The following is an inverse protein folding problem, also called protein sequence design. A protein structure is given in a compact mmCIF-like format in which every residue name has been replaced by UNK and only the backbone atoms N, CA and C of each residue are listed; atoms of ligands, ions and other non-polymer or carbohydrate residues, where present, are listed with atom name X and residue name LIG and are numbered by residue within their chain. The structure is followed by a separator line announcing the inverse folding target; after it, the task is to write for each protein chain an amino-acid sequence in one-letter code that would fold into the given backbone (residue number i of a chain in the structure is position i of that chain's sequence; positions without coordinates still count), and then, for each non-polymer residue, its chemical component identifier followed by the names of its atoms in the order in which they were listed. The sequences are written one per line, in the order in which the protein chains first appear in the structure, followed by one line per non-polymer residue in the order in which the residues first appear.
data_IF_545593599886
#
_entry.id   IF_545593599886
#
_cell.length_a   1.000
_cell.length_b   1.000
_cell.length_c   1.000
_cell.angle_alpha   90.00
_cell.angle_beta   90.00
_cell.angle_gamma   90.00
#
_symmetry.space_group_name_H-M   'P 1'
#
loop_
_entity.id
_entity.type
_entity.pdbx_description
1 polymer ?
#
# COMPACT_ATOMS: atom_id res chain seq x y z
N UNK A 1 28.07 12.55 -12.37
CA UNK A 1 27.99 12.43 -10.71
C UNK A 1 27.07 13.62 -10.37
N UNK A 2 26.73 14.54 -10.79
CA UNK A 2 25.36 16.12 -9.98
C UNK A 2 23.76 15.53 -10.58
N UNK A 3 23.91 14.24 -11.08
CA UNK A 3 22.13 13.94 -11.62
C UNK A 3 21.83 12.66 -10.59
N UNK A 4 23.18 11.50 -9.67
CA UNK A 4 22.63 11.12 -8.72
C UNK A 4 22.02 11.34 -7.27
N UNK A 5 22.39 12.61 -6.92
CA UNK A 5 22.48 12.93 -5.21
C UNK A 5 21.02 13.86 -5.46
N UNK A 6 20.30 13.88 -6.56
CA UNK A 6 18.80 14.85 -6.45
C UNK A 6 18.45 13.67 -6.56
N UNK A 7 18.59 12.73 -6.90
CA UNK A 7 17.20 11.92 -7.10
C UNK A 7 17.06 10.73 -5.46
N UNK A 8 18.31 10.63 -4.39
CA UNK A 8 17.84 11.24 -2.95
C UNK A 8 16.93 11.46 -2.65
N UNK A 9 17.40 12.45 -2.73
CA UNK A 9 16.94 14.06 -2.24
C UNK A 9 15.37 13.87 -2.44
N UNK A 10 15.11 13.47 -3.45
CA UNK A 10 13.49 13.36 -3.74
C UNK A 10 12.78 12.89 -3.39
N UNK A 11 13.36 11.41 -2.65
CA UNK A 11 12.94 10.12 -2.28
C UNK A 11 12.29 10.38 -1.00
N UNK A 12 13.74 11.22 0.05
CA UNK A 12 13.64 11.24 1.25
C UNK A 12 12.57 12.48 1.35
N UNK A 13 12.31 13.05 0.82
CA UNK A 13 11.66 14.70 0.87
C UNK A 13 9.97 14.62 0.93
N UNK A 14 9.85 13.26 0.37
CA UNK A 14 8.46 12.63 0.18
C UNK A 14 7.87 12.35 1.45
N UNK A 15 8.87 11.36 2.51
CA UNK A 15 8.39 10.46 3.49
C UNK A 15 8.66 11.28 4.76
N UNK A 16 9.32 12.19 4.74
CA UNK A 16 9.81 12.42 6.04
C UNK A 16 9.07 12.91 7.46
N UNK A 17 7.73 12.89 6.97
CA UNK A 17 6.43 12.84 8.15
C UNK A 17 6.35 11.72 9.04
N UNK A 18 6.90 11.04 9.16
CA UNK A 18 6.79 9.19 9.64
C UNK A 18 7.90 8.66 9.87
N UNK A 19 8.01 8.09 11.44
CA UNK A 19 9.11 7.74 11.99
C UNK A 19 9.63 6.19 11.49
N UNK A 20 9.91 6.00 10.21
CA UNK A 20 10.30 4.70 9.59
C UNK A 20 11.54 4.62 9.11
N UNK A 21 12.60 5.27 9.43
CA UNK A 21 13.68 5.24 8.90
C UNK A 21 14.67 4.29 9.01
N UNK A 22 14.59 2.77 10.10
CA UNK A 22 15.18 1.53 10.45
C UNK A 22 15.00 0.66 9.04
N UNK A 23 13.29 0.42 8.62
CA UNK A 23 13.18 -0.48 7.43
C UNK A 23 13.18 0.23 6.29
N UNK A 24 13.30 1.53 5.99
CA UNK A 24 13.56 1.71 4.67
C UNK A 24 14.62 2.17 4.22
N UNK A 25 15.83 2.15 5.25
CA UNK A 25 17.33 1.97 4.95
C UNK A 25 17.80 0.42 4.79
N UNK A 26 16.79 -0.56 5.41
CA UNK A 26 17.21 -1.83 5.28
C UNK A 26 16.82 -2.42 4.06
N UNK A 27 15.62 -1.43 3.77
CA UNK A 27 15.14 -2.04 2.14
C UNK A 27 15.25 -1.24 1.38
N UNK A 28 16.15 -0.50 1.21
CA UNK A 28 17.37 0.42 0.70
C UNK A 28 18.46 -0.26 0.18
N UNK A 29 18.89 -0.57 1.38
CA UNK A 29 20.30 -1.74 1.08
C UNK A 29 19.98 -3.08 0.45
N UNK A 30 18.93 -3.67 1.02
CA UNK A 30 18.39 -4.75 0.11
C UNK A 30 17.92 -4.60 -1.15
N UNK A 31 17.45 -3.84 -1.40
CA UNK A 31 16.92 -3.27 -3.26
C UNK A 31 18.43 -2.83 -3.83
N UNK A 32 19.79 -2.28 -2.92
CA UNK A 32 20.76 -2.14 -2.96
C UNK A 32 21.79 -3.16 -3.40
N UNK A 33 21.23 -4.50 -3.05
CA UNK A 33 22.59 -6.11 -3.15
C UNK A 33 21.42 -7.03 -3.79
N UNK A 34 20.58 -6.52 -4.32
CA UNK A 34 19.63 -6.95 -5.16
C UNK A 34 18.85 -8.62 -4.96
N UNK A 35 18.47 -8.24 -3.58
CA UNK A 35 17.52 -9.21 -2.86
C UNK A 35 16.35 -9.21 -2.84
N UNK A 36 15.54 -9.88 -3.95
CA UNK A 36 14.28 -9.44 -4.31
C UNK A 36 13.14 -10.31 -3.28
N UNK A 37 12.02 -9.99 -2.90
CA UNK A 37 10.59 -10.13 -2.90
C UNK A 37 9.75 -9.05 -3.24
N UNK A 38 8.78 -9.09 -3.68
CA UNK A 38 8.20 -7.70 -4.56
C UNK A 38 7.19 -7.72 -5.01
N UNK A 39 6.59 -6.94 -4.36
CA UNK A 39 4.65 -6.57 -4.63
C UNK A 39 4.51 -5.53 -5.89
N UNK A 40 5.43 -5.79 -6.74
CA UNK A 40 5.37 -4.73 -8.21
C UNK A 40 5.81 -3.33 -8.32
N UNK A 41 7.13 -3.79 -8.80
CA UNK A 41 7.91 -2.40 -9.82
C UNK A 41 9.48 -2.76 -10.44
N UNK A 42 9.52 -2.42 -11.39
CA UNK A 42 10.76 -3.05 -12.05
C UNK A 42 11.69 -3.16 -11.88
N UNK A 43 12.74 -4.89 -12.46
CA UNK A 43 13.87 -5.12 -12.04
C UNK A 43 14.84 -4.20 -12.57
N UNK A 44 15.86 -3.97 -11.98
CA UNK A 44 17.39 -3.59 -11.86
C UNK A 44 18.22 -4.82 -12.08
N UNK A 45 19.13 -5.30 -13.13
CA UNK A 45 19.98 -6.23 -12.51
C UNK A 45 21.85 -6.01 -12.59
N UNK A 46 22.07 -5.24 -11.36
CA UNK A 46 23.55 -4.85 -11.18
C UNK A 46 23.67 -5.47 -9.16
N UNK A 47 24.05 -6.64 -9.34
CA UNK A 47 24.56 -7.33 -7.91
C UNK A 47 26.23 -6.30 -7.53
N UNK A 48 25.20 -5.39 -6.61
CA UNK A 48 26.33 -4.40 -5.98
C UNK A 48 26.99 -5.57 -4.57
N UNK A 49 28.56 -4.46 -4.61
CA UNK A 49 29.37 -5.49 -3.08
C UNK A 49 29.32 -4.80 -1.63
N UNK A 50 28.76 -5.72 -0.88
CA UNK A 50 28.25 -5.32 0.70
C UNK A 50 28.83 -4.23 1.39
N UNK A 51 30.37 -3.87 0.78
CA UNK A 51 30.92 -2.97 1.44
C UNK A 51 30.97 -1.59 0.54
N UNK A 52 30.25 -1.36 -0.81
CA UNK A 52 29.99 -0.32 -1.07
C UNK A 52 28.55 -0.07 -0.61
N UNK A 53 27.65 -0.63 -0.56
CA UNK A 53 26.36 -0.85 0.10
C UNK A 53 26.37 -0.26 2.09
N UNK A 54 27.57 -0.66 2.33
CA UNK A 54 27.22 -0.33 4.08
C UNK A 54 28.08 1.18 3.90
N UNK A 55 29.09 1.53 2.95
CA UNK A 55 29.72 3.27 2.81
C UNK A 55 28.52 4.37 2.14
N UNK A 56 27.95 3.69 1.67
CA UNK A 56 26.19 4.69 1.18
C UNK A 56 25.27 5.02 2.00
N UNK A 57 25.12 3.59 2.51
CA UNK A 57 23.76 3.52 3.70
C UNK A 57 24.09 4.11 4.75
N UNK A 58 25.45 4.09 5.66
CA UNK A 58 26.21 4.15 6.58
C UNK A 58 25.63 2.96 7.82
N UNK A 59 25.01 1.66 6.85
CA UNK A 59 25.31 0.73 7.59
C UNK A 59 26.23 -0.24 7.92
N UNK A 60 26.63 -0.70 9.20
CA UNK A 60 27.82 -1.60 9.39
C UNK A 60 27.78 -2.75 8.26
N UNK A 61 28.67 -2.62 7.83
CA UNK A 61 28.89 -4.21 6.99
C UNK A 61 28.43 -5.45 7.77
N UNK A 62 28.67 -5.75 8.85
CA UNK A 62 28.46 -7.38 9.37
C UNK A 62 26.58 -7.05 9.61
N UNK A 63 25.87 -6.15 10.13
CA UNK A 63 24.72 -5.78 9.54
C UNK A 63 24.26 -6.52 8.54
N UNK A 64 24.60 -6.07 7.32
CA UNK A 64 23.97 -5.91 5.89
C UNK A 64 24.54 -7.60 5.91
N UNK A 65 25.71 -8.20 6.22
CA UNK A 65 25.77 -9.79 5.94
C UNK A 65 25.08 -10.59 6.70
N UNK A 66 24.81 -10.04 8.09
CA UNK A 66 23.93 -10.58 9.17
C UNK A 66 22.22 -10.59 8.60
N UNK A 67 21.86 -9.79 7.93
CA UNK A 67 20.51 -9.71 7.17
C UNK A 67 20.52 -10.57 5.87
N UNK A 68 21.52 -10.54 5.10
CA UNK A 68 21.87 -11.22 3.76
C UNK A 68 21.83 -13.09 4.20
N UNK A 69 22.60 -13.52 5.19
CA UNK A 69 22.31 -14.51 5.55
C UNK A 69 21.58 -14.80 6.09
N UNK A 70 20.52 -14.50 7.23
CA UNK A 70 19.32 -14.93 7.51
C UNK A 70 17.93 -14.86 5.82
N UNK A 71 18.25 -13.88 5.25
CA UNK A 71 17.20 -14.28 3.86
C UNK A 71 17.72 -15.36 3.01
N UNK A 72 18.91 -15.96 3.09
CA UNK A 72 19.38 -16.82 2.59
C UNK A 72 19.16 -17.95 3.43
N UNK A 73 19.17 -18.53 4.11
CA UNK A 73 18.68 -19.14 5.39
C UNK A 73 17.08 -19.30 5.28
N UNK A 74 16.24 -18.42 4.93
CA UNK A 74 14.72 -18.20 4.76
C UNK A 74 14.31 -18.30 6.02
N UNK A 75 14.90 -17.70 6.84
CA UNK A 75 14.76 -17.17 8.33
C UNK A 75 14.70 -15.14 8.67
N UNK A 76 14.67 -15.15 7.34
CA UNK A 76 14.22 -13.96 7.05
C UNK A 76 12.13 -14.09 7.34
N UNK A 77 11.57 -14.42 7.69
CA UNK A 77 10.55 -13.76 8.26
C UNK A 77 10.32 -12.68 8.74
N UNK A 78 9.37 -12.22 8.48
CA UNK A 78 9.26 -10.71 8.84
C UNK A 78 8.59 -10.81 10.53
N UNK A 79 9.52 -11.25 11.25
CA UNK A 79 9.19 -11.50 12.65
C UNK A 79 8.43 -10.28 13.14
N UNK A 80 8.60 -9.33 12.64
CA UNK A 80 7.95 -7.69 12.77
C UNK A 80 6.94 -7.83 11.83
N UNK A 81 5.98 -8.59 11.00
CA UNK A 81 4.56 -8.32 10.81
C UNK A 81 3.87 -9.03 11.07
N UNK A 82 3.71 -10.38 12.03
CA UNK A 82 2.89 -11.41 11.94
C UNK A 82 2.60 -11.33 13.50
N UNK A 83 4.05 -10.85 14.43
CA UNK A 83 3.49 -10.39 15.74
C UNK A 83 3.52 -9.35 16.31
N UNK A 84 3.89 -8.33 15.34
CA UNK A 84 3.82 -6.51 16.17
C UNK A 84 2.39 -6.10 16.41
N UNK A 85 2.11 -5.58 17.18
CA UNK A 85 0.67 -5.13 17.86
C UNK A 85 0.30 -4.17 16.91
N UNK A 86 0.81 -3.69 16.33
CA UNK A 86 0.20 -2.38 15.09
C UNK A 86 -0.17 -2.85 13.94
N UNK A 87 0.12 -3.96 13.30
CA UNK A 87 -0.57 -4.85 12.48
C UNK A 87 -1.47 -6.18 12.43
N UNK A 88 -2.21 -6.00 13.65
CA UNK A 88 -3.35 -6.89 14.21
C UNK A 88 -4.45 -5.99 14.04
N UNK A 89 -5.45 -7.19 13.42
CA UNK A 89 -6.50 -6.64 12.88
C UNK A 89 -7.59 -6.22 13.99
N UNK A 90 -8.58 -5.65 14.18
CA UNK A 90 -10.14 -5.59 15.27
C UNK A 90 -10.17 -6.48 15.82
N UNK A 91 -10.43 -7.63 14.89
CA UNK A 91 -10.79 -8.57 15.03
C UNK A 91 -10.21 -9.51 16.15
N UNK A 92 -8.55 -10.06 15.86
CA UNK A 92 -7.65 -9.95 16.67
C UNK A 92 -7.20 -9.84 17.47
N UNK A 93 -7.48 -8.41 17.73
CA UNK A 93 -6.95 -7.56 18.90
C UNK A 93 -8.17 -8.19 19.68
N UNK A 94 -9.17 -7.78 19.30
CA UNK A 94 -10.66 -8.66 20.01
C UNK A 94 -10.22 -10.33 20.51
N UNK A 95 -9.61 -10.92 19.95
CA UNK A 95 -9.44 -12.51 20.57
C UNK A 95 -8.62 -12.15 21.65
N UNK A 96 -7.63 -11.77 21.42
CA UNK A 96 -6.40 -11.45 22.44
C UNK A 96 -6.91 -10.96 23.25
N UNK A 97 -7.63 -10.29 24.13
CA UNK A 97 -8.50 -9.25 24.26
C UNK A 97 -9.15 -10.71 25.56
N UNK A 98 -10.13 -11.27 24.79
CA UNK A 98 -11.15 -12.43 25.84
C UNK A 98 -9.95 -13.52 26.15
N UNK A 99 -8.89 -14.03 25.21
CA UNK A 99 -8.14 -14.87 25.79
C UNK A 99 -7.28 -14.46 26.96
N UNK A 100 -6.92 -12.94 26.94
CA UNK A 100 -6.29 -12.67 27.84
C UNK A 100 -7.03 -12.44 29.38
N UNK A 101 -8.54 -11.91 29.35
CA UNK A 101 -9.29 -11.97 29.84
C UNK A 101 -10.06 -13.54 30.72
N UNK A 102 -9.71 -14.26 30.03
CA UNK A 102 -10.22 -15.70 30.34
C UNK A 102 -8.99 -16.66 31.77
N UNK A 103 -7.50 -16.07 31.36
CA UNK A 103 -6.68 -16.57 31.91
C UNK A 103 -6.23 -16.07 33.30
N UNK A 104 -5.89 -16.38 34.44
CA UNK A 104 -5.76 -16.30 35.63
C UNK A 104 -4.30 -15.42 35.81
N UNK A 105 -4.27 -14.13 36.35
CA UNK A 105 -3.40 -13.83 36.68
C UNK A 105 -1.91 -14.12 36.28
N UNK A 106 -1.55 -15.21 37.27
CA UNK A 106 -0.08 -15.72 37.02
C UNK A 106 0.23 -15.83 35.56
N UNK A 107 -0.42 -16.31 34.87
CA UNK A 107 -0.87 -17.40 33.55
C UNK A 107 -0.84 -16.32 32.81
N UNK A 108 -1.46 -14.97 32.51
CA UNK A 108 -1.66 -13.80 31.68
C UNK A 108 0.15 -13.27 31.50
N UNK A 109 0.71 -13.13 31.76
CA UNK A 109 1.65 -12.59 31.74
C UNK A 109 3.12 -13.45 30.93
N UNK A 110 2.52 -14.49 30.98
CA UNK A 110 3.47 -15.91 30.33
C UNK A 110 2.83 -15.65 28.96
N UNK A 111 1.61 -15.92 28.98
CA UNK A 111 0.73 -15.92 27.22
C UNK A 111 0.72 -14.25 26.34
N UNK A 112 0.84 -13.28 27.34
CA UNK A 112 1.35 -12.18 26.69
C UNK A 112 3.09 -12.23 25.97
N UNK A 113 3.95 -12.61 26.86
CA UNK A 113 5.49 -12.66 26.34
C UNK A 113 5.41 -13.37 25.00
N UNK A 114 4.99 -14.65 25.24
CA UNK A 114 5.14 -15.59 24.14
C UNK A 114 4.44 -15.06 22.57
N UNK A 115 3.42 -13.95 22.46
CA UNK A 115 2.81 -13.53 21.57
C UNK A 115 2.95 -12.14 21.52
N UNK A 116 4.56 -11.90 22.03
CA UNK A 116 5.16 -10.33 21.78
C UNK A 116 4.20 -8.79 22.48
N UNK A 117 3.36 -9.51 23.35
CA UNK A 117 2.85 -8.36 23.52
C UNK A 117 2.45 -7.92 24.87
N UNK A 118 2.63 -6.74 25.02
CA UNK A 118 2.63 -5.91 26.38
C UNK A 118 1.09 -5.76 27.20
N UNK A 119 1.57 -5.98 28.50
CA UNK A 119 0.17 -5.62 29.15
C UNK A 119 -0.78 -4.12 28.69
N UNK A 120 0.09 -3.14 28.77
CA UNK A 120 -0.48 -1.84 28.28
C UNK A 120 -1.22 -2.26 26.92
N UNK A 121 -0.69 -2.76 25.94
CA UNK A 121 -1.59 -2.80 24.70
C UNK A 121 -3.08 -3.74 24.88
N UNK A 122 -3.07 -4.20 25.91
CA UNK A 122 -4.56 -4.36 26.42
C UNK A 122 -5.64 -3.85 26.52
N UNK A 123 -4.73 -2.86 27.19
CA UNK A 123 -5.59 -1.66 27.72
C UNK A 123 -6.12 -0.56 26.65
N UNK A 124 -5.41 -0.26 25.61
CA UNK A 124 -4.96 0.51 24.68
C UNK A 124 -5.91 -0.26 23.34
N UNK A 125 -5.75 -1.32 23.30
CA UNK A 125 -7.23 -2.02 22.66
C UNK A 125 -8.51 -2.17 23.15
N UNK A 126 -8.83 -2.52 23.94
CA UNK A 126 -10.02 -2.20 25.01
C UNK A 126 -10.07 -0.89 24.79
N UNK A 127 -10.07 0.43 24.98
CA UNK A 127 -10.06 1.58 24.24
C UNK A 127 -10.51 1.69 22.99
N UNK A 128 -9.97 1.71 22.10
CA UNK A 128 -9.68 1.53 20.82
C UNK A 128 -10.94 0.91 20.52
N UNK A 129 -11.49 -0.24 20.65
CA UNK A 129 -12.78 -1.46 20.63
C UNK A 129 -14.14 -0.96 21.20
N UNK A 130 -14.18 0.24 22.19
CA UNK A 130 -14.75 0.87 22.59
C UNK A 130 -15.08 2.31 22.03
N UNK A 131 -14.38 2.47 21.65
CA UNK A 131 -14.59 4.01 20.73
C UNK A 131 -14.83 3.75 19.78
N UNK A 132 -14.59 2.30 18.85
CA UNK A 132 -15.16 2.03 17.82
C UNK A 132 -16.43 1.79 17.93
N UNK A 133 -17.38 1.02 18.65
CA UNK A 133 -18.81 0.44 18.88
C UNK A 133 -19.04 1.95 19.43
N UNK A 134 -18.73 3.08 20.18
CA UNK A 134 -19.43 4.19 19.98
C UNK A 134 -19.27 5.33 19.46
N UNK A 135 -18.72 4.90 18.25
CA UNK A 135 -18.41 5.86 17.11
C UNK A 135 -20.11 5.59 16.33
N UNK A 136 -20.86 6.36 16.36
CA UNK A 136 -22.07 6.51 15.35
C UNK A 136 -21.43 6.87 13.73
N UNK A 137 -21.34 5.80 13.05
CA UNK A 137 -21.71 6.12 11.69
C UNK A 137 -21.38 7.42 11.22
N UNK A 138 -20.32 8.12 11.16
CA UNK A 138 -19.97 9.31 10.86
C UNK A 138 -20.91 10.02 9.43
N UNK A 139 -21.74 10.70 9.95
CA UNK A 139 -22.58 11.58 8.92
C UNK A 139 -21.80 11.84 7.29
N UNK A 140 -20.77 12.07 7.56
CA UNK A 140 -19.91 12.26 6.24
C UNK A 140 -19.52 10.93 5.52
N UNK A 141 -19.34 9.63 6.48
CA UNK A 141 -19.45 8.39 5.41
C UNK A 141 -20.28 8.53 4.96
N UNK A 142 -22.00 8.32 5.37
CA UNK A 142 -23.18 8.39 4.75
C UNK A 142 -22.88 9.09 3.24
N UNK A 143 -22.85 10.81 3.31
CA UNK A 143 -22.69 11.19 2.27
C UNK A 143 -21.86 10.81 1.08
N UNK A 144 -20.46 10.76 1.59
CA UNK A 144 -19.82 9.84 0.79
C UNK A 144 -20.34 8.62 0.15
N UNK A 145 -20.75 7.97 0.57
CA UNK A 145 -21.56 6.62 0.24
C UNK A 145 -22.70 7.48 -1.21
N UNK A 146 -23.49 8.11 -0.68
CA UNK A 146 -24.34 8.80 -1.29
C UNK A 146 -23.91 9.40 -2.74
N UNK A 147 -22.52 10.67 -2.54
CA UNK A 147 -21.98 10.88 -3.52
C UNK A 147 -21.00 9.73 -4.66
N UNK A 148 -20.71 8.96 -4.17
CA UNK A 148 -20.02 7.72 -4.73
C UNK A 148 -21.01 6.69 -5.65
N UNK A 149 -22.38 6.60 -4.82
CA UNK A 149 -23.49 6.03 -5.98
C UNK A 149 -24.22 7.19 -6.98
N UNK A 150 -24.45 8.19 -6.50
CA UNK A 150 -24.60 9.15 -7.50
C UNK A 150 -23.76 9.41 -9.04
N UNK A 151 -22.25 9.83 -8.29
CA UNK A 151 -21.04 10.03 -9.29
C UNK A 151 -21.28 8.62 -10.44
N UNK A 152 -21.24 7.13 -10.06
CA UNK A 152 -21.34 6.49 -10.52
C UNK A 152 -22.86 5.96 -11.54
N UNK A 153 -23.84 6.82 -11.08
CA UNK A 153 -25.02 6.65 -11.81
C UNK A 153 -24.85 7.86 -13.18
N UNK A 154 -24.14 9.37 -12.70
CA UNK A 154 -23.87 10.35 -13.73
C UNK A 154 -22.58 9.50 -14.81
N UNK A 155 -21.68 8.79 -14.55
CA UNK A 155 -20.89 8.04 -15.29
C UNK A 155 -21.19 7.46 -16.55
N UNK A 156 -22.69 6.66 -15.77
CA UNK A 156 -23.67 5.50 -16.77
C UNK A 156 -24.39 6.64 -17.89
N UNK A 157 -25.05 7.34 -17.29
CA UNK A 157 -25.82 8.42 -17.58
C UNK A 157 -24.84 9.11 -18.81
N UNK A 158 -23.52 9.75 -18.97
CA UNK A 158 -22.71 10.45 -19.68
C UNK A 158 -22.26 9.21 -20.65
N UNK A 159 -21.68 7.79 -20.41
CA UNK A 159 -21.68 7.12 -21.42
C UNK A 159 -23.03 6.81 -22.35
N UNK A 160 -23.87 6.63 -22.05
CA UNK A 160 -25.03 6.85 -22.53
C UNK A 160 -25.29 7.95 -23.82
N UNK A 161 -25.27 8.72 -23.60
CA UNK A 161 -25.35 10.40 -24.23
C UNK A 161 -24.03 10.35 -24.90
N UNK A 162 -22.72 10.07 -24.78
CA UNK A 162 -21.34 9.73 -25.32
C UNK A 162 -22.13 9.13 -26.46
N UNK A 163 -22.10 7.98 -26.76
CA UNK A 163 -22.72 6.66 -27.51
C UNK A 163 -23.72 7.69 -28.37
N UNK A 164 -24.52 7.54 -27.89
CA UNK A 164 -25.78 8.22 -28.78
C UNK A 164 -25.83 9.68 -29.51
N UNK A 165 -24.24 10.32 -29.14
CA UNK A 165 -23.41 11.74 -29.57
C UNK A 165 -22.99 10.84 -31.24
N UNK A 166 -21.91 9.83 -30.67
CA UNK A 166 -21.19 9.27 -31.39
C UNK A 166 -21.84 8.62 -32.93
N UNK A 167 -22.73 7.82 -32.79
CA UNK A 167 -23.86 7.22 -33.40
C UNK A 167 -24.36 8.43 -34.10
N UNK A 168 -24.88 9.66 -34.23
CA UNK A 168 -25.21 10.49 -34.41
C UNK A 168 -24.21 11.40 -35.31
N UNK A 169 -23.16 11.33 -35.11
CA UNK A 169 -22.09 12.03 -36.06
C UNK A 169 -21.24 11.11 -36.96
N UNK A 170 -21.93 9.66 -36.82
CA UNK A 170 -21.03 8.39 -37.78
C UNK A 170 -22.59 9.07 -38.79
N UNK A 171 -23.54 8.73 -38.54
CA UNK A 171 -24.33 8.74 -39.47
C UNK A 171 -24.52 10.24 -40.40
N UNK A 172 -23.92 11.23 -39.43
CA UNK A 172 -23.83 12.71 -40.38
C UNK A 172 -22.56 12.54 -41.39
N UNK A 173 -21.64 11.81 -40.65
CA UNK A 173 -20.42 11.58 -41.36
C UNK A 173 -21.24 10.65 -42.96
N UNK A 174 -21.70 9.81 -42.89
CA UNK A 174 -22.13 8.95 -43.30
C UNK A 174 -22.77 9.62 -44.40
N UNK A 175 -23.63 10.35 -44.18
CA UNK A 175 -24.52 11.17 -45.18
C UNK A 175 -24.19 11.95 -46.21
N UNK A 176 -22.81 12.69 -45.50
CA UNK A 176 -22.01 13.88 -46.00
C UNK A 176 -20.93 13.14 -47.13
N UNK A 177 -20.75 11.73 -46.75
CA UNK A 177 -20.01 10.79 -47.78
C UNK A 177 -20.93 10.37 -49.04
N UNK A 178 -21.89 9.92 -48.59
CA UNK A 178 -23.06 10.05 -49.52
C UNK A 178 -23.44 11.24 -50.54
N UNK A 179 -23.55 12.20 -49.91
CA UNK A 179 -23.58 13.23 -50.98
C UNK A 179 -22.61 13.89 -51.92
N UNK A 180 -21.47 12.78 -51.35
CA UNK A 180 -20.03 13.10 -52.69
C UNK A 180 -20.39 12.67 -53.60
N UNK A 181 -20.52 11.15 -53.10
CA UNK A 181 -20.54 10.39 -54.31
C UNK A 181 -21.59 10.57 -55.24
N UNK A 182 -22.97 11.15 -55.48
CA UNK A 182 -24.04 11.22 -56.06
C UNK A 182 -23.80 12.45 -56.63
N UNK A 183 -23.35 14.04 -56.24
CA UNK A 183 -22.74 14.71 -56.93
C UNK A 183 -21.54 14.32 -57.74
N UNK A 184 -20.30 13.30 -58.02
CA UNK A 184 -19.12 13.49 -58.91
C UNK A 184 -19.87 12.39 -59.69
N UNK A 185 -21.09 11.71 -59.48
CA UNK A 185 -21.96 11.10 -60.77
C UNK A 185 -23.38 11.86 -61.26
N UNK A 186 -23.28 12.84 -61.03
CA UNK A 186 -24.27 14.14 -61.87
C UNK A 186 -23.63 14.99 -62.27
N UNK A 187 -22.09 15.09 -61.88
CA UNK A 187 -20.92 16.35 -63.04
C UNK A 187 -20.44 15.38 -63.92
N UNK A 188 -20.63 14.20 -64.03
CA UNK A 188 -19.62 13.29 -65.01
C UNK A 188 -20.84 12.57 -66.48
#
# INVERSE_FOLDING_TARGET
MMQRARRIESWTSRHASTGWFVSEKVNAAMWSLQVHDFRNVPETPESRSVTEVSRETGINYQTIKNWIKKYETGTFDDVSTESCPRFLTAKEKYQLLFDAAGLKEDERGGFLRERGIHSEHLVIWDQELREMIEKKPDPKDQELKALRKKNKELEKELLRKEKALAEAAALLVLKKKLDALTKEHEDA
#
